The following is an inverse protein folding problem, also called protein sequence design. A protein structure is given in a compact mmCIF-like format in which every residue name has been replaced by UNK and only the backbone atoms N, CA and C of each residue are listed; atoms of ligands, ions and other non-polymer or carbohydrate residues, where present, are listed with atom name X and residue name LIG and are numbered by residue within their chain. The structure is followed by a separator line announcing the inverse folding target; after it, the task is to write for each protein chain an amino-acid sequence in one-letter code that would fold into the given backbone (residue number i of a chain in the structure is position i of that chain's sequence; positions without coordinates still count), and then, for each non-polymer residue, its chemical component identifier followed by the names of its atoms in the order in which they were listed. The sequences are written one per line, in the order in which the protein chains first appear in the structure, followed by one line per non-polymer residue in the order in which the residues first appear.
data_IF_000642278126
#
_entry.id   IF_000642278126
#
_cell.length_a   1.000
_cell.length_b   1.000
_cell.length_c   1.000
_cell.angle_alpha   90.00
_cell.angle_beta   90.00
_cell.angle_gamma   90.00
#
_symmetry.space_group_name_H-M   'P 1'
#
loop_
_entity.id
_entity.type
_entity.pdbx_description
1 polymer ?
#
# COMPACT_ATOMS: atom_id res chain seq x y z
N UNK A 1 -14.57 26.81 25.00
CA UNK A 1 -14.48 25.98 24.56
C UNK A 1 -14.19 25.92 22.79
N UNK A 2 -12.92 25.03 22.68
CA UNK A 2 -12.81 24.76 21.47
C UNK A 2 -13.42 24.51 20.42
N UNK A 3 -13.28 25.64 18.96
CA UNK A 3 -14.71 25.30 17.87
C UNK A 3 -14.60 23.82 17.10
N UNK A 4 -15.48 23.15 17.17
CA UNK A 4 -15.53 21.46 16.75
C UNK A 4 -15.22 21.77 15.42
N UNK A 5 -15.22 22.50 14.53
CA UNK A 5 -14.52 22.45 13.26
C UNK A 5 -13.41 22.12 12.77
N UNK A 6 -12.54 22.08 14.00
CA UNK A 6 -11.17 22.73 13.42
C UNK A 6 -10.22 20.66 13.77
N UNK A 7 -11.14 20.07 14.68
CA UNK A 7 -10.80 18.75 15.39
C UNK A 7 -10.17 17.30 13.91
N UNK A 8 -10.87 17.48 12.98
CA UNK A 8 -10.82 16.61 11.64
C UNK A 8 -9.69 16.91 10.36
N UNK A 9 -8.54 18.44 10.78
CA UNK A 9 -8.05 18.51 9.46
C UNK A 9 -6.61 17.84 9.41
N UNK A 10 -6.08 16.86 10.21
CA UNK A 10 -4.67 17.04 10.03
C UNK A 10 -4.24 15.42 9.74
N UNK A 11 -5.82 14.51 9.44
CA UNK A 11 -5.05 12.98 9.29
C UNK A 11 -4.88 12.35 7.72
N UNK A 12 -5.22 13.57 7.08
CA UNK A 12 -4.43 12.43 5.70
C UNK A 12 -3.44 12.46 5.35
N UNK A 13 -2.23 13.13 5.91
CA UNK A 13 -0.86 12.81 5.37
C UNK A 13 -0.50 11.32 6.35
N UNK A 14 -0.95 10.75 7.97
CA UNK A 14 -0.28 10.20 8.34
C UNK A 14 -1.21 8.79 7.38
N UNK A 15 -2.33 8.62 7.03
CA UNK A 15 -2.87 7.50 6.17
C UNK A 15 -2.30 7.14 5.30
N UNK A 16 -1.68 8.04 4.23
CA UNK A 16 -1.13 8.39 3.01
C UNK A 16 0.27 7.42 3.37
N UNK A 17 1.20 7.81 4.47
CA UNK A 17 2.03 7.10 4.88
C UNK A 17 2.29 5.33 4.91
N UNK A 18 1.21 5.13 5.88
CA UNK A 18 1.17 4.01 5.72
C UNK A 18 0.79 3.13 4.90
N UNK A 19 -0.28 3.57 3.78
CA UNK A 19 -0.71 3.28 2.37
C UNK A 19 0.60 3.03 1.97
N UNK A 20 1.36 3.83 1.37
CA UNK A 20 2.81 3.68 1.31
C UNK A 20 3.36 2.44 2.01
N UNK A 21 4.31 2.75 3.13
CA UNK A 21 4.61 1.42 3.52
C UNK A 21 3.75 0.08 3.72
N UNK A 22 2.75 -0.21 3.55
CA UNK A 22 1.73 -1.25 3.75
C UNK A 22 2.12 -1.86 1.94
N UNK A 23 1.86 -1.11 1.04
CA UNK A 23 2.29 -1.71 -0.03
C UNK A 23 3.31 -1.95 -0.60
N UNK A 24 4.80 -1.28 0.17
CA UNK A 24 5.86 -1.65 -0.10
C UNK A 24 6.64 -3.05 0.88
N UNK A 25 5.51 -3.42 1.81
CA UNK A 25 6.23 -4.23 2.63
C UNK A 25 5.14 -5.76 1.75
N UNK A 26 3.58 -5.35 1.00
CA UNK A 26 3.28 -6.36 0.54
C UNK A 26 3.74 -6.87 -0.53
N UNK A 27 4.44 -6.23 -1.38
CA UNK A 27 5.61 -5.89 -2.38
C UNK A 27 6.79 -6.81 -1.98
N UNK A 28 7.10 -6.77 -1.24
CA UNK A 28 8.60 -7.19 -0.19
C UNK A 28 8.24 -8.71 -0.16
N UNK A 29 7.19 -8.96 0.50
CA UNK A 29 6.56 -10.18 0.38
C UNK A 29 6.36 -11.11 -0.57
N UNK A 30 5.50 -9.90 -1.38
CA UNK A 30 4.97 -11.27 -2.54
C UNK A 30 6.11 -11.80 -3.60
N UNK A 31 7.06 -11.32 -3.59
CA UNK A 31 8.56 -11.37 -3.96
C UNK A 31 9.54 -12.49 -3.36
N UNK A 32 9.21 -12.12 -2.14
CA UNK A 32 10.18 -13.72 -1.27
C UNK A 32 9.13 -14.76 -1.06
N UNK A 33 8.29 -14.83 -1.40
CA UNK A 33 6.98 -15.54 -1.52
C UNK A 33 7.41 -16.76 -2.89
N UNK A 34 7.38 -15.70 -4.16
CA UNK A 34 8.01 -16.05 -5.55
C UNK A 34 9.11 -17.12 -5.24
N UNK A 35 10.12 -16.16 -4.86
CA UNK A 35 11.64 -16.29 -5.21
C UNK A 35 12.26 -17.87 -4.21
N UNK A 36 11.45 -18.09 -2.98
CA UNK A 36 11.43 -18.81 -1.81
C UNK A 36 10.55 -19.82 -2.06
N UNK A 37 9.34 -19.95 -2.62
CA UNK A 37 8.40 -20.92 -1.52
C UNK A 37 8.24 -21.19 -3.54
N UNK A 38 8.35 -20.45 -4.68
CA UNK A 38 8.05 -20.84 -6.02
C UNK A 38 8.93 -21.84 -6.92
N UNK A 39 9.89 -21.63 -5.99
CA UNK A 39 10.44 -22.99 -6.47
C UNK A 39 10.49 -24.75 -6.43
N UNK A 40 9.50 -24.75 -5.65
CA UNK A 40 9.09 -26.07 -5.03
C UNK A 40 7.96 -26.52 -5.47
N UNK A 41 7.93 -26.43 -7.00
CA UNK A 41 6.38 -26.78 -7.54
C UNK A 41 4.85 -26.91 -7.25
N UNK A 42 4.77 -25.44 -6.40
CA UNK A 42 3.59 -25.29 -5.73
C UNK A 42 3.10 -24.46 -6.60
N UNK A 43 1.87 -24.80 -7.00
CA UNK A 43 1.11 -23.87 -7.65
C UNK A 43 0.14 -22.84 -7.13
N UNK A 44 0.79 -23.13 -5.99
CA UNK A 44 -0.78 -22.52 -4.72
C UNK A 44 0.72 -21.45 -4.60
N UNK A 45 1.86 -21.94 -3.89
CA UNK A 45 2.86 -20.57 -3.98
C UNK A 45 2.99 -19.67 -4.60
N UNK A 46 3.12 -19.93 -6.10
CA UNK A 46 3.23 -19.05 -7.43
C UNK A 46 2.32 -18.13 -7.20
N UNK A 47 1.03 -18.99 -7.60
CA UNK A 47 -0.77 -17.61 -7.32
C UNK A 47 -0.35 -16.91 -6.23
N UNK A 48 -0.20 -17.42 -4.70
CA UNK A 48 -0.12 -16.52 -4.01
C UNK A 48 0.81 -15.12 -3.75
N UNK A 49 1.84 -15.56 -3.73
CA UNK A 49 2.95 -14.35 -4.14
C UNK A 49 2.54 -13.36 -5.71
N UNK A 50 1.86 -13.97 -6.77
CA UNK A 50 1.59 -12.90 -7.69
C UNK A 50 0.40 -12.32 -7.35
N UNK A 51 -0.76 -12.67 -6.54
CA UNK A 51 -1.78 -12.30 -5.45
C UNK A 51 -1.25 -10.67 -5.01
N UNK A 52 -0.35 -10.86 -4.26
CA UNK A 52 0.48 -9.93 -2.89
C UNK A 52 0.87 -9.21 -3.86
N UNK A 53 1.78 -9.48 -4.93
CA UNK A 53 2.50 -8.22 -5.61
C UNK A 53 1.38 -7.40 -6.69
N UNK A 54 0.59 -8.03 -6.55
CA UNK A 54 -0.78 -7.12 -7.36
C UNK A 54 -1.18 -6.54 -6.43
N UNK A 55 -1.53 -6.71 -5.30
CA UNK A 55 -2.20 -6.18 -4.49
C UNK A 55 -1.06 -4.95 -3.92
N UNK A 56 -0.31 -5.26 -4.01
CA UNK A 56 1.02 -4.17 -3.45
C UNK A 56 0.92 -2.66 -4.53
N UNK A 57 1.00 -3.23 -5.78
CA UNK A 57 0.74 -2.53 -7.03
C UNK A 57 -0.66 -1.58 -7.29
N UNK A 58 -1.80 -2.19 -7.19
CA UNK A 58 -2.82 -1.65 -6.61
C UNK A 58 -3.05 -0.81 -5.55
N UNK A 59 -2.42 -0.92 -4.55
CA UNK A 59 -2.47 -0.06 -3.26
C UNK A 59 -1.32 0.86 -3.30
N UNK A 60 -0.55 0.75 -4.35
CA UNK A 60 0.89 1.98 -4.79
C UNK A 60 -0.50 2.75 -5.54
N UNK A 61 -0.91 2.66 -6.63
CA UNK A 61 -2.08 3.34 -7.70
C UNK A 61 -2.84 3.72 -6.60
N UNK A 62 -3.31 3.27 -6.06
CA UNK A 62 -4.28 4.51 -4.49
C UNK A 62 -3.57 5.68 -4.09
N UNK A 63 -2.30 4.76 -3.65
CA UNK A 63 -1.46 6.30 -3.35
C UNK A 63 -1.39 7.34 -4.10
N UNK A 64 -0.84 6.73 -5.09
CA UNK A 64 -0.24 7.91 -6.26
C UNK A 64 -1.89 8.76 -6.84
N UNK A 65 -2.92 8.37 -6.55
CA UNK A 65 -4.23 8.84 -7.05
C UNK A 65 -4.73 9.81 -5.63
N UNK A 66 -4.33 8.93 -4.51
CA UNK A 66 -4.61 9.78 -3.54
C UNK A 66 -3.91 11.09 -3.12
N UNK A 67 -2.34 11.15 -3.54
CA UNK A 67 -1.55 12.09 -4.09
C UNK A 67 -1.60 13.46 -4.88
N UNK A 68 -2.55 12.58 -5.56
CA UNK A 68 -2.77 13.69 -7.03
C UNK A 68 -4.28 14.65 -6.54
N UNK A 69 -4.79 14.29 -5.35
CA UNK A 69 -6.47 14.82 -5.25
C UNK A 69 -5.73 15.29 -3.71
N UNK A 70 -4.51 15.48 -3.36
CA UNK A 70 -3.61 16.32 -2.16
C UNK A 70 -3.31 17.46 -2.93
N UNK A 71 -3.96 18.65 -3.09
CA UNK A 71 -3.20 19.98 -3.70
C UNK A 71 -1.74 19.71 -3.27
N UNK A 72 -0.77 20.08 -4.25
CA UNK A 72 0.21 20.84 -3.71
C UNK A 72 0.20 21.80 -2.74
N UNK A 73 0.90 21.44 -1.16
CA UNK A 73 0.80 22.76 -0.57
C UNK A 73 1.72 23.65 -0.76
N UNK A 74 0.57 24.87 -1.27
CA UNK A 74 1.88 26.10 -1.01
C UNK A 74 1.79 26.82 0.17
#
# INVERSE_FOLDING_TARGET
MEDPKTVVKREPRKSLIILFASALFSIIIGIVVLIGLGSGNSQMAEGAGWILVVCGVVSLVFYFLARKQTPPAK
#
